data_IF_212074785990
#
_entry.id   IF_212074785990
#
_cell.length_a   1.000
_cell.length_b   1.000
_cell.length_c   1.000
_cell.angle_alpha   90.00
_cell.angle_beta   90.00
_cell.angle_gamma   90.00
#
_symmetry.space_group_name_H-M   'P 1'
#
loop_
_entity.id
_entity.type
_entity.pdbx_description
1 polymer ?
#
# COMPACT_ATOMS: atom_id res chain seq x y z
N UNK A 1 11.91 7.73 -14.39
CA UNK A 1 10.71 7.25 -14.98
C UNK A 1 9.30 7.66 -14.95
N UNK A 2 8.66 8.12 -15.86
CA UNK A 2 7.39 7.74 -15.63
C UNK A 2 6.69 6.83 -14.96
N UNK A 3 6.47 6.42 -13.88
CA UNK A 3 5.26 5.30 -13.23
C UNK A 3 4.00 5.48 -13.69
N UNK A 4 3.33 4.02 -14.51
CA UNK A 4 2.07 4.35 -14.88
C UNK A 4 1.08 3.12 -14.24
N UNK A 5 -0.32 3.54 -14.01
CA UNK A 5 -1.04 2.31 -13.71
C UNK A 5 -1.46 1.42 -14.18
N UNK A 6 -1.80 -0.08 -14.68
CA UNK A 6 -2.58 -0.48 -15.57
C UNK A 6 -3.54 -0.51 -15.09
N UNK A 7 -4.78 -1.68 -15.50
CA UNK A 7 -5.59 -2.01 -15.17
C UNK A 7 -6.14 -2.15 -13.76
N UNK A 8 -4.92 -2.71 -12.81
CA UNK A 8 -5.12 -2.94 -11.56
C UNK A 8 -3.69 -2.63 -10.99
N UNK A 9 -3.55 -1.80 -10.91
CA UNK A 9 -2.12 -1.08 -10.33
C UNK A 9 -0.82 -1.24 -10.99
N UNK A 10 0.04 -0.30 -10.61
CA UNK A 10 1.40 -0.76 -11.01
C UNK A 10 2.28 -1.76 -10.71
N UNK A 11 2.67 -2.24 -11.84
CA UNK A 11 3.48 -3.83 -12.71
C UNK A 11 5.25 -3.55 -12.85
N UNK A 12 5.88 -3.73 -12.14
CA UNK A 12 7.40 -3.74 -12.76
C UNK A 12 7.96 -5.30 -12.23
N UNK A 13 9.69 -5.40 -12.97
CA UNK A 13 10.56 -6.17 -12.50
C UNK A 13 11.26 -5.55 -10.94
N UNK A 14 11.37 -6.61 -10.21
CA UNK A 14 11.68 -6.54 -9.02
C UNK A 14 13.81 -5.91 -9.11
N UNK A 15 14.04 -4.80 -8.51
CA UNK A 15 15.41 -4.17 -8.21
C UNK A 15 15.61 -3.52 -10.03
N UNK A 16 15.38 -3.74 -10.90
CA UNK A 16 15.10 -3.13 -11.97
C UNK A 16 14.50 -1.47 -12.04
N UNK A 17 12.65 -1.73 -11.63
CA UNK A 17 11.56 -0.90 -11.73
C UNK A 17 11.27 -0.73 -10.60
N UNK A 18 10.63 -1.89 -9.92
CA UNK A 18 9.93 -1.91 -8.73
C UNK A 18 11.45 -1.85 -7.51
N UNK A 19 11.80 -0.93 -7.26
CA UNK A 19 12.56 -0.56 -6.25
C UNK A 19 12.37 0.05 -4.76
N UNK A 20 12.66 0.41 -3.94
CA UNK A 20 12.23 0.95 -2.86
C UNK A 20 12.07 2.32 -2.79
N UNK A 21 12.87 2.66 -3.81
CA UNK A 21 12.89 4.19 -4.55
C UNK A 21 11.62 4.62 -5.24
N UNK A 22 11.23 3.67 -5.83
CA UNK A 22 10.08 3.72 -6.84
C UNK A 22 8.73 3.84 -6.05
N UNK A 23 8.36 2.47 -5.40
CA UNK A 23 7.55 2.19 -4.13
C UNK A 23 7.40 3.78 -3.57
N UNK A 24 8.51 4.25 -3.38
CA UNK A 24 8.64 5.33 -2.13
C UNK A 24 7.44 6.61 -2.98
N UNK A 25 8.34 6.58 -4.29
CA UNK A 25 7.73 7.99 -5.29
C UNK A 25 5.78 7.29 -5.52
N UNK A 26 5.53 5.92 -5.22
CA UNK A 26 3.66 6.01 -5.80
C UNK A 26 3.35 6.40 -4.29
N UNK A 27 3.80 5.76 -3.30
CA UNK A 27 3.36 5.85 -1.68
C UNK A 27 3.39 7.63 -1.48
N UNK A 28 4.19 8.27 -2.06
CA UNK A 28 4.18 9.84 -1.79
C UNK A 28 2.89 10.05 -2.69
N UNK A 29 2.89 9.89 -3.83
CA UNK A 29 1.66 10.36 -4.76
C UNK A 29 0.03 9.60 -3.87
N UNK A 30 0.34 9.07 -3.69
CA UNK A 30 -0.83 7.96 -2.22
C UNK A 30 -1.19 9.12 -1.22
N UNK A 31 -0.13 9.36 -0.46
CA UNK A 31 -0.09 10.60 0.68
C UNK A 31 -0.90 11.55 0.05
N UNK A 32 -0.53 12.31 -0.84
CA UNK A 32 -1.08 13.71 -1.63
C UNK A 32 -2.54 13.04 -2.05
N UNK A 33 -2.73 12.34 -2.74
CA UNK A 33 -4.50 11.80 -2.54
C UNK A 33 -4.97 11.94 -1.33
N UNK A 34 -4.44 10.97 -0.66
CA UNK A 34 -5.04 10.75 0.45
C UNK A 34 -5.65 12.10 1.60
N UNK A 35 -4.35 12.93 1.56
CA UNK A 35 -4.45 13.73 2.19
C UNK A 35 -5.71 14.98 1.64
N UNK A 36 -5.67 15.03 0.55
CA UNK A 36 -6.96 15.51 -0.53
C UNK A 36 -8.44 15.09 -0.42
N UNK A 37 -8.35 14.26 -0.21
CA UNK A 37 -9.57 14.07 -0.43
C UNK A 37 -10.03 12.85 1.25
N UNK A 38 -9.27 12.92 2.33
CA UNK A 38 -9.69 12.42 4.04
C UNK A 38 -9.06 13.37 4.78
N UNK A 39 -9.93 13.63 5.57
CA UNK A 39 -9.57 14.54 6.91
C UNK A 39 -8.74 14.14 7.63
N UNK A 40 -8.65 13.01 7.84
CA UNK A 40 -7.66 11.86 8.70
C UNK A 40 -7.61 10.87 8.60
N UNK A 41 -6.53 10.50 7.23
CA UNK A 41 -6.50 8.92 6.48
C UNK A 41 -5.98 7.92 7.34
N UNK A 42 -6.58 7.07 7.04
CA UNK A 42 -5.68 5.68 7.44
C UNK A 42 -6.16 4.75 5.86
N UNK A 43 -4.95 3.41 6.26
CA UNK A 43 -4.38 2.43 5.06
C UNK A 43 -3.90 1.42 5.84
N UNK A 44 -5.04 0.13 5.30
CA UNK A 44 -4.28 -1.16 5.11
C UNK A 44 -3.28 -1.72 4.21
N UNK A 45 -2.55 -2.28 4.78
CA UNK A 45 -1.28 -2.87 4.16
C UNK A 45 -0.91 -3.71 4.34
N UNK A 46 -0.30 -4.64 3.08
CA UNK A 46 0.54 -5.95 2.90
C UNK A 46 0.78 -6.52 1.55
N UNK A 47 1.46 -7.40 1.77
CA UNK A 47 2.14 -8.26 0.59
C UNK A 47 1.77 -9.54 0.42
N UNK A 48 2.24 -10.46 -0.82
CA UNK A 48 2.01 -11.64 -0.69
C UNK A 48 3.62 -12.15 -0.69
N UNK A 49 3.11 -13.42 -1.12
CA UNK A 49 5.06 -14.02 -0.99
C UNK A 49 5.83 -13.82 -1.69
N UNK A 50 5.82 -12.97 -2.37
CA UNK A 50 7.18 -12.13 -3.33
C UNK A 50 8.27 -11.57 -2.77
N UNK A 51 9.37 -12.37 -3.51
CA UNK A 51 10.77 -11.59 -2.89
C UNK A 51 10.57 -10.13 -2.51
N UNK A 52 11.24 -9.63 -1.53
CA UNK A 52 11.37 -8.19 -0.76
C UNK A 52 9.69 -7.75 -0.41
N UNK A 53 8.74 -8.48 0.07
CA UNK A 53 7.10 -8.18 0.20
C UNK A 53 7.52 -7.21 1.45
N UNK A 54 8.20 -7.76 2.78
CA UNK A 54 8.44 -6.83 4.25
C UNK A 54 9.21 -5.58 3.59
N UNK A 55 10.05 -5.81 3.02
CA UNK A 55 10.83 -4.67 2.37
C UNK A 55 9.80 -3.08 1.67
N UNK A 56 8.87 -3.56 1.29
CA UNK A 56 8.49 -2.77 0.43
C UNK A 56 6.59 -2.44 0.67
N UNK A 57 6.83 -3.04 1.59
CA UNK A 57 5.92 -2.65 2.80
C UNK A 57 5.87 -1.99 4.23
N UNK A 58 7.23 -2.11 4.61
CA UNK A 58 7.72 -1.15 5.71
C UNK A 58 8.49 0.21 5.37
N UNK A 59 8.62 0.14 3.64
CA UNK A 59 8.60 1.61 3.35
C UNK A 59 7.64 1.66 3.08
N UNK A 60 6.58 2.00 2.32
CA UNK A 60 5.00 2.05 2.48
C UNK A 60 4.85 2.82 3.32
N UNK A 61 4.62 2.03 5.14
CA UNK A 61 4.20 2.25 6.39
C UNK A 61 5.01 3.23 6.65
N UNK A 62 6.24 3.50 6.68
CA UNK A 62 7.70 4.81 7.22
C UNK A 62 6.81 6.27 6.31
N UNK A 63 6.77 6.16 5.49
CA UNK A 63 6.23 7.05 4.37
C UNK A 63 4.58 7.98 4.77
N UNK A 64 3.32 6.75 4.88
CA UNK A 64 2.51 7.17 5.39
C UNK A 64 2.27 7.72 7.04
N UNK A 65 3.50 6.86 7.72
CA UNK A 65 3.42 7.64 9.12
C UNK A 65 3.96 8.94 9.43
N UNK A 66 5.07 9.21 8.48
CA UNK A 66 6.25 10.28 8.24
C UNK A 66 4.75 11.62 7.73
N UNK A 67 4.17 11.13 7.47
CA UNK A 67 3.26 12.15 6.53
C UNK A 67 1.51 12.12 7.76
N UNK A 68 1.81 11.61 8.71
CA UNK A 68 0.77 11.42 9.82
C UNK A 68 -0.54 10.90 9.50
N UNK A 69 -0.33 9.68 8.72
CA UNK A 69 -1.04 8.83 8.46
C UNK A 69 -1.55 7.72 9.00
N UNK A 70 -2.47 7.27 9.32
CA UNK A 70 -2.64 6.10 10.33
C UNK A 70 -2.14 4.46 9.46
N UNK A 71 -1.75 3.56 9.92
CA UNK A 71 -1.62 2.33 9.39
C UNK A 71 -1.67 1.03 9.79
N UNK A 72 -2.48 0.18 9.16
CA UNK A 72 -2.71 -1.02 10.05
C UNK A 72 -2.14 -2.10 9.01
N UNK A 73 -0.59 -2.42 9.34
CA UNK A 73 -0.05 -3.43 8.38
C UNK A 73 -0.17 -4.68 8.81
N UNK A 74 -0.88 -5.84 7.63
CA UNK A 74 -1.07 -7.06 8.40
C UNK A 74 0.49 -7.95 8.75
N UNK A 75 0.33 -8.83 9.80
CA UNK A 75 0.77 -9.27 10.13
C UNK A 75 1.58 -10.00 9.10
N UNK A 76 2.90 -10.84 9.49
CA UNK A 76 3.39 -11.46 8.59
C UNK A 76 2.96 -13.32 8.47
N UNK A 77 3.19 -13.86 7.44
CA UNK A 77 4.03 -13.84 6.62
C UNK A 77 4.13 -13.45 5.11
N UNK A 78 2.14 -13.09 4.91
CA UNK A 78 1.61 -12.67 3.53
C UNK A 78 -0.03 -12.44 3.82
N UNK A 79 -0.37 -11.71 2.95
CA UNK A 79 -1.99 -11.86 3.04
C UNK A 79 -2.27 -11.69 1.57
N UNK A 80 -3.57 -12.51 1.33
CA UNK A 80 -4.37 -12.14 0.29
C UNK A 80 -5.09 -10.50 -0.23
N UNK A 81 -4.93 -10.49 -1.57
CA UNK A 81 -5.75 -9.45 -1.75
C UNK A 81 -7.22 -9.35 -1.41
N UNK A 82 -8.29 -10.01 -1.08
CA UNK A 82 -9.61 -10.32 -0.41
C UNK A 82 -9.24 -9.76 0.99
N UNK A 83 -7.93 -10.25 1.80
CA UNK A 83 -7.92 -9.87 2.98
C UNK A 83 -7.74 -8.46 3.02
N UNK A 84 -7.19 -8.01 2.09
CA UNK A 84 -6.64 -6.63 2.41
C UNK A 84 -7.94 -5.95 2.02
N UNK A 85 -8.74 -6.39 1.21
CA UNK A 85 -10.52 -5.58 0.92
C UNK A 85 -11.23 -5.71 2.21
N UNK A 86 -11.14 -6.72 2.41
CA UNK A 86 -12.01 -6.57 4.35
C UNK A 86 -11.43 -6.10 4.94
N UNK A 87 -10.22 -5.87 5.26
CA UNK A 87 -9.49 -5.13 6.10
C UNK A 87 -9.93 -3.76 6.12
N UNK A 88 -9.88 -3.51 4.90
CA UNK A 88 -10.22 -2.15 4.69
C UNK A 88 -11.47 -1.67 4.86
N UNK A 89 -12.37 -2.17 4.55
CA UNK A 89 -13.86 -2.17 5.28
C UNK A 89 -14.00 -2.32 6.42
N UNK A 90 -13.09 -3.25 7.19
CA UNK A 90 -13.35 -3.53 9.01
C UNK A 90 -12.85 -2.58 9.66
N UNK A 91 -11.63 -1.76 9.25
CA UNK A 91 -11.19 -0.40 9.90
C UNK A 91 -11.68 0.78 9.23
N UNK A 92 -12.47 0.62 8.00
CA UNK A 92 -13.18 1.70 7.90
C UNK A 92 -11.84 2.49 7.39
N UNK A 93 -10.84 1.92 6.41
CA UNK A 93 -9.71 2.93 6.23
C UNK A 93 -9.51 3.43 4.97
N UNK A 94 -9.20 4.55 4.71
CA UNK A 94 -9.42 5.33 3.41
C UNK A 94 -9.21 4.42 2.12
N UNK A 95 -8.00 3.48 2.72
CA UNK A 95 -7.35 3.24 1.26
C UNK A 95 -6.81 1.82 1.75
N UNK A 96 -7.14 0.48 0.91
CA UNK A 96 -6.21 -0.32 0.87
C UNK A 96 -4.73 -0.67 -0.21
N UNK A 97 -3.77 -1.11 0.47
CA UNK A 97 -2.66 -1.01 -0.32
C UNK A 97 -2.11 -2.39 -0.39
N UNK A 98 -2.26 -3.25 -1.50
CA UNK A 98 -1.55 -4.89 -1.93
C UNK A 98 -1.03 -4.83 -2.71
N UNK A 99 0.86 -5.28 -2.20
CA UNK A 99 1.95 -5.88 -2.91
C UNK A 99 2.05 -7.11 -3.55
N UNK A 100 1.77 -7.21 -4.98
CA UNK A 100 1.55 -8.12 -5.04
C UNK A 100 1.66 -8.06 -7.08
N UNK A 101 2.09 -8.69 -8.02
CA UNK A 101 1.47 -8.98 -9.24
C UNK A 101 1.02 -10.14 -9.59
N UNK A 102 0.50 -10.90 -8.73
CA UNK A 102 -1.07 -11.71 -8.75
C UNK A 102 -0.26 -13.38 -9.45
N UNK A 103 -0.22 -13.54 -10.79
CA UNK A 103 -0.07 -14.29 -11.51
C UNK A 103 1.42 -14.14 -12.36
N UNK A 104 1.57 -12.67 -12.57
CA UNK A 104 3.08 -12.24 -13.49
C UNK A 104 4.42 -13.23 -12.59
N UNK A 105 5.10 -13.81 -13.35
CA UNK A 105 6.60 -14.48 -13.05
C UNK A 105 7.14 -13.82 -11.62
N UNK A 106 7.52 -14.76 -10.96
CA UNK A 106 8.21 -14.28 -10.11
C UNK A 106 9.03 -13.01 -9.54
N UNK A 107 9.92 -12.54 -10.89
CA UNK A 107 10.85 -11.28 -11.05
C UNK A 107 9.81 -9.83 -10.70
N UNK A 108 8.03 -10.00 -11.02
CA UNK A 108 7.32 -8.64 -11.31
C UNK A 108 6.90 -8.73 -9.76
N UNK A 109 7.26 -7.45 -9.26
CA UNK A 109 6.07 -7.16 -7.97
C UNK A 109 5.07 -6.09 -8.50
N UNK A 110 4.11 -5.88 -7.80
CA UNK A 110 3.20 -4.62 -8.16
C UNK A 110 2.27 -3.97 -7.18
N UNK A 111 1.81 -2.99 -7.27
CA UNK A 111 1.34 -2.00 -6.41
C UNK A 111 0.00 -2.03 -6.47
N UNK A 112 -1.33 -2.49 -5.59
CA UNK A 112 -2.09 -2.36 -6.10
C UNK A 112 -2.96 -1.32 -4.76
N UNK A 113 -4.39 -0.36 -5.25
CA UNK A 113 -5.06 0.19 -4.18
C UNK A 113 -6.16 -0.35 -4.70
N UNK A 114 -6.98 -0.40 -3.07
CA UNK A 114 -8.14 -0.80 -2.47
C UNK A 114 -9.27 0.56 -2.39
N UNK A 115 -9.87 0.29 -2.50
CA UNK A 115 -10.91 2.07 -1.87
C UNK A 115 -11.49 1.27 -1.10
N UNK A 116 -11.98 2.49 0.19
CA UNK A 116 -12.75 2.85 1.26
C UNK A 116 -13.40 1.22 1.05
N UNK A 117 -14.24 1.37 -0.01
CA UNK A 117 -15.59 0.32 -0.10
C UNK A 117 -15.21 -1.01 -0.47
N UNK A 118 -13.78 -1.31 -0.36
CA UNK A 118 -13.06 -2.83 -0.32
C UNK A 118 -12.71 -3.34 -1.87
N UNK A 119 -13.23 -2.66 -3.21
CA UNK A 119 -13.23 -2.89 -4.36
C UNK A 119 -11.46 -2.52 -4.69
N UNK A 120 -11.41 -2.92 -6.17
CA UNK A 120 -10.31 -1.85 -6.07
C UNK A 120 -10.27 -0.04 -6.41
N UNK A 121 -9.58 0.70 -6.60
CA UNK A 121 -9.54 2.20 -6.45
C UNK A 121 -10.39 2.35 -7.84
N UNK A 122 -11.17 3.64 -7.95
CA UNK A 122 -11.88 3.94 -8.83
C UNK A 122 -10.63 4.00 -10.24
N UNK A 123 -11.28 3.90 -11.27
CA UNK A 123 -9.87 4.52 -12.86
C UNK A 123 -9.32 6.08 -12.19
N UNK A 124 -10.36 6.68 -12.67
CA UNK A 124 -10.62 8.12 -12.20
C UNK A 124 -9.46 8.34 -11.50
N UNK A 125 -9.50 7.66 -10.14
CA UNK A 125 -8.73 8.03 -8.38
C UNK A 125 -7.66 7.58 -8.91
N UNK A 126 -7.06 6.36 -9.14
CA UNK A 126 -6.01 5.66 -9.82
C UNK A 126 -5.19 6.88 -11.11
N UNK A 127 -5.87 7.04 -11.78
CA UNK A 127 -5.42 8.17 -12.82
C UNK A 127 -5.20 9.44 -11.80
N UNK A 128 -5.41 10.30 -10.51
CA UNK A 128 -5.12 11.27 -9.94
C UNK A 128 -3.97 10.86 -8.93
N UNK A 129 -4.10 9.61 -8.42
CA UNK A 129 -2.61 9.00 -7.79
C UNK A 129 -1.42 9.11 -8.77
N UNK A 130 -1.79 8.70 -9.66
CA UNK A 130 -0.57 8.65 -10.92
C UNK A 130 -0.42 9.83 -11.39
N UNK A 131 -1.03 11.36 -11.72
CA UNK A 131 -0.42 12.45 -11.52
C UNK A 131 0.22 13.18 -10.53
N UNK A 132 0.32 12.33 -9.44
CA UNK A 132 0.21 12.96 -8.24
C UNK A 132 1.77 12.40 -7.70
N UNK A 133 1.94 11.23 -8.50
CA UNK A 133 3.56 10.74 -8.20
C UNK A 133 5.11 12.11 -8.67
N UNK A 134 5.61 12.38 -7.99
CA UNK A 134 6.89 13.07 -7.88
C UNK A 134 8.00 12.14 -8.84
N UNK A 135 8.75 13.13 -9.59
CA UNK A 135 9.83 12.76 -9.90
C UNK A 135 11.13 12.04 -9.32
N UNK A 136 10.86 12.30 -7.87
CA UNK A 136 12.09 12.20 -6.72
C UNK A 136 11.24 12.22 -5.13
N UNK A 137 11.53 11.06 -4.80
CA UNK A 137 11.35 11.31 -3.14
C UNK A 137 11.60 12.68 -2.50
N UNK A 138 10.84 13.11 -2.07
CA UNK A 138 11.04 14.41 -0.98
C UNK A 138 10.72 14.17 0.64
N UNK A 139 10.37 12.91 1.48
CA UNK A 139 10.38 12.64 2.34
C UNK A 139 11.42 11.63 2.96
N UNK A 140 11.89 11.98 4.17
CA UNK A 140 13.02 11.53 4.34
C UNK A 140 12.58 10.09 5.53
N UNK A 141 12.22 9.07 4.97
CA UNK A 141 11.64 7.74 5.95
C UNK A 141 12.60 6.68 6.50
N UNK A 142 14.08 7.08 6.24
CA UNK A 142 14.72 6.08 6.75
C UNK A 142 14.90 6.06 8.23
N UNK A 143 14.80 7.24 8.94
CA UNK A 143 14.38 7.65 10.23
C UNK A 143 13.62 6.91 10.89
N UNK A 144 12.61 6.78 10.60
CA UNK A 144 11.28 6.46 10.96
C UNK A 144 11.15 5.32 11.55
N UNK A 145 11.21 5.19 13.06
CA UNK A 145 10.86 3.81 13.27
C UNK A 145 9.24 4.12 13.81
N UNK A 146 8.97 2.76 13.07
CA UNK A 146 7.55 2.19 13.17
C UNK A 146 6.97 1.92 14.47
N UNK A 147 7.84 1.11 15.19
CA UNK A 147 7.28 0.79 16.79
C UNK A 147 7.20 2.03 17.72
N UNK A 148 7.51 2.87 17.29
CA UNK A 148 7.15 4.18 18.27
C UNK A 148 6.30 5.07 18.04
N UNK A 149 5.39 4.79 16.95
CA UNK A 149 4.24 5.35 16.65
C UNK A 149 3.41 5.19 16.87
N UNK A 150 2.74 5.80 17.70
CA UNK A 150 0.99 5.68 18.30
C UNK A 150 -0.07 5.12 16.56
N UNK A 151 0.85 5.54 15.67
CA UNK A 151 -0.45 5.39 14.00
C UNK A 151 0.03 4.25 13.58
N UNK A 152 0.71 3.84 13.97
CA UNK A 152 1.23 2.50 13.71
C UNK A 152 0.80 0.94 14.17
N UNK A 153 -0.35 0.12 13.33
CA UNK A 153 -0.46 -1.33 14.64
C UNK A 153 -0.40 -2.05 13.09
N UNK A 154 -0.22 -3.49 13.93
CA UNK A 154 0.25 -4.43 13.38
C UNK A 154 -1.25 -5.59 13.66
N UNK A 155 -1.93 -5.97 12.71
CA UNK A 155 -3.49 -6.78 12.24
C UNK A 155 -3.27 -7.71 11.99
N UNK A 156 -3.92 -8.58 12.41
CA UNK A 156 -4.27 -10.11 11.80
C UNK A 156 -5.37 -10.05 11.21
N UNK A 157 -5.07 -9.86 9.97
CA UNK A 157 -6.00 -9.64 8.53
C UNK A 157 -6.62 -11.34 8.32
N UNK A 158 -6.09 -12.05 8.50
CA UNK A 158 -6.28 -13.90 8.59
C UNK A 158 -7.15 -14.54 9.32
N UNK A 159 -7.16 -13.83 10.97
CA UNK A 159 -8.44 -14.14 11.74
C UNK A 159 -9.71 -13.53 11.47
N UNK A 160 -9.41 -11.98 10.93
CA UNK A 160 -10.43 -11.28 10.64
C UNK A 160 -11.68 -11.96 9.33
N UNK A 161 -10.40 -12.28 8.24
CA UNK A 161 -11.05 -13.06 7.35
C UNK A 161 -11.68 -14.20 7.44
N UNK A 162 -11.25 -15.03 8.18
CA UNK A 162 -11.68 -16.55 9.06
C UNK A 162 -13.33 -16.11 9.60
N UNK A 163 -13.39 -15.39 10.37
CA UNK A 163 -14.23 -14.79 11.10
C UNK A 163 -15.62 -14.45 10.25
N UNK A 164 -15.03 -13.56 9.26
CA UNK A 164 -15.87 -13.10 8.19
C UNK A 164 -17.08 -14.12 7.06
N UNK A 165 -16.38 -15.40 7.21
CA UNK A 165 -16.66 -16.23 6.19
C UNK A 165 -16.76 -17.51 6.81
N UNK A 166 -16.73 -17.81 8.29
CA UNK A 166 -17.09 -19.06 9.42
C UNK A 166 -18.43 -18.49 9.98
#
# INVERSE_FOLDING_TARGET
MKIKFGTDGWRAIIAKDFTVENVARVTEGVVSWLKKNFESPSVVVGHDCRFAGDLFVETISKILIKNNIKVYQAKEPFVTTPMISLGTLHFKASLGIIITASHNPPSYNGYKLKGHYGGPLLPEQVKEVENLIPDKVCTDFESVNLQESSLFEIVDLEEIYYQRIT
#
